data_IF_296457429152
#
_entry.id   IF_296457429152
#
_cell.length_a   1.000
_cell.length_b   1.000
_cell.length_c   1.000
_cell.angle_alpha   90.00
_cell.angle_beta   90.00
_cell.angle_gamma   90.00
#
_symmetry.space_group_name_H-M   'P 1'
#
loop_
_entity.id
_entity.type
_entity.pdbx_description
1 polymer ?
#
# COMPACT_ATOMS: atom_id res chain seq x y z
N UNK A 1 -21.23 -33.33 6.57
CA UNK A 1 -20.15 -32.46 5.56
C UNK A 1 -19.02 -32.00 5.90
N UNK A 2 -18.00 -32.73 4.85
CA UNK A 2 -16.05 -32.48 5.56
C UNK A 2 -16.35 -30.81 5.45
N UNK A 3 -14.96 -30.86 6.21
CA UNK A 3 -14.75 -28.76 6.65
C UNK A 3 -13.47 -28.89 4.96
N UNK A 4 -14.10 -28.18 4.61
CA UNK A 4 -13.24 -27.90 2.97
C UNK A 4 -12.86 -26.28 3.71
N UNK A 5 -11.39 -26.85 4.03
CA UNK A 5 -10.05 -25.93 4.26
C UNK A 5 -9.55 -25.00 2.74
N UNK A 6 -9.67 -23.81 2.52
CA UNK A 6 -8.96 -23.43 2.24
C UNK A 6 -7.93 -22.58 2.51
N UNK A 7 -6.59 -22.77 2.68
CA UNK A 7 -5.34 -21.56 3.42
C UNK A 7 -5.90 -20.87 2.44
N UNK A 8 -6.46 -19.69 2.96
CA UNK A 8 -6.78 -18.43 2.57
C UNK A 8 -5.07 -18.15 1.74
N UNK A 9 -4.80 -18.36 0.65
CA UNK A 9 -3.63 -18.53 0.01
C UNK A 9 -3.26 -16.33 0.47
N UNK A 10 -2.14 -16.60 1.67
CA UNK A 10 -2.10 -15.04 2.15
C UNK A 10 -1.58 -14.32 0.62
N UNK A 11 -2.33 -14.00 0.15
CA UNK A 11 -2.10 -12.35 -0.96
C UNK A 11 -0.97 -11.64 0.40
N UNK A 12 0.04 -11.82 -0.28
CA UNK A 12 0.60 -10.76 1.22
C UNK A 12 0.27 -9.33 1.39
N UNK A 13 0.37 -9.14 2.81
CA UNK A 13 -0.54 -8.02 3.15
C UNK A 13 0.05 -6.97 2.68
N UNK A 14 1.20 -6.93 1.92
CA UNK A 14 2.11 -6.22 1.05
C UNK A 14 1.26 -6.19 -0.30
N UNK A 15 1.41 -7.37 -0.78
CA UNK A 15 0.18 -7.53 -1.95
C UNK A 15 -0.97 -6.79 -2.25
N UNK A 16 -1.52 -7.22 -1.15
CA UNK A 16 -2.93 -5.99 -0.70
C UNK A 16 -2.81 -4.61 -0.81
N UNK A 17 -1.21 -4.15 0.22
CA UNK A 17 -1.16 -2.14 -0.21
C UNK A 17 -0.63 -2.29 -1.63
N UNK A 18 0.02 -3.19 -2.28
CA UNK A 18 -0.32 -2.25 -3.74
C UNK A 18 -0.31 -2.57 -4.38
N UNK A 19 -1.89 -3.37 -4.26
CA UNK A 19 -3.08 -3.65 -5.61
C UNK A 19 -3.97 -2.42 -4.76
N UNK A 20 -3.95 -1.85 -3.59
CA UNK A 20 -4.62 -0.41 -3.12
C UNK A 20 -3.80 0.82 -3.65
N UNK A 21 -2.30 0.81 -3.54
CA UNK A 21 -1.73 1.69 -4.25
C UNK A 21 -1.34 2.23 -5.77
N UNK A 22 -1.50 0.49 -6.41
CA UNK A 22 -1.55 0.74 -7.72
C UNK A 22 -2.59 1.91 -8.65
N UNK A 23 -3.99 1.87 -8.17
CA UNK A 23 -4.86 3.13 -8.67
C UNK A 23 -4.31 4.62 -8.24
N UNK A 24 -3.16 4.71 -7.69
CA UNK A 24 -2.74 5.97 -7.31
C UNK A 24 -1.59 5.85 -7.97
N UNK A 25 -0.86 5.29 -8.60
CA UNK A 25 0.46 5.15 -9.79
C UNK A 25 1.47 4.64 -8.77
N UNK A 26 1.62 4.55 -7.46
CA UNK A 26 2.69 4.01 -7.19
C UNK A 26 3.59 3.04 -7.20
N UNK A 27 5.01 2.79 -7.09
CA UNK A 27 6.09 2.28 -7.54
C UNK A 27 5.62 1.20 -6.55
N UNK A 28 5.43 -0.67 -6.80
CA UNK A 28 5.58 -1.38 -5.75
C UNK A 28 6.59 -1.51 -4.97
N UNK A 29 7.97 -0.95 -5.49
CA UNK A 29 9.37 -1.10 -4.82
C UNK A 29 9.00 0.63 -3.72
N UNK A 30 8.17 0.88 -3.90
CA UNK A 30 8.26 2.35 -3.44
C UNK A 30 7.17 1.57 -1.69
N UNK A 31 5.79 1.15 -2.42
CA UNK A 31 5.20 0.69 -1.65
C UNK A 31 5.41 -0.58 -0.50
N UNK A 32 6.49 -0.94 -0.59
CA UNK A 32 6.64 -2.15 0.16
C UNK A 32 7.83 -1.57 1.07
N UNK A 33 8.32 -0.50 0.92
CA UNK A 33 9.48 0.52 1.76
C UNK A 33 8.74 0.96 2.31
N UNK A 34 8.13 1.81 2.05
CA UNK A 34 6.79 2.69 3.14
C UNK A 34 6.35 1.68 4.18
N UNK A 35 5.89 0.57 3.50
CA UNK A 35 4.90 -0.36 4.72
C UNK A 35 6.01 -0.49 5.22
N UNK A 36 7.01 -1.32 5.12
CA UNK A 36 8.03 -2.13 6.60
C UNK A 36 8.38 -0.83 7.09
N UNK A 37 8.41 0.60 6.91
CA UNK A 37 8.82 1.75 7.52
C UNK A 37 7.83 1.78 8.51
N UNK A 38 6.79 2.06 7.83
CA UNK A 38 5.52 1.98 8.81
C UNK A 38 5.69 0.12 9.90
N UNK A 39 5.45 -0.67 9.48
CA UNK A 39 5.35 -1.46 10.77
C UNK A 39 6.82 -1.89 11.29
N UNK A 40 8.08 -0.97 11.29
CA UNK A 40 8.45 -0.72 11.98
C UNK A 40 8.36 0.20 13.37
N UNK A 41 7.84 1.02 12.89
CA UNK A 41 7.03 2.10 13.46
C UNK A 41 5.92 1.41 14.40
N UNK A 42 5.07 0.43 14.18
CA UNK A 42 4.11 0.32 14.43
C UNK A 42 3.98 -0.92 15.74
N UNK A 43 5.06 -1.46 15.84
CA UNK A 43 6.07 -2.71 16.46
C UNK A 43 5.73 -3.99 15.25
N UNK A 44 5.64 -3.76 14.35
CA UNK A 44 5.82 -4.83 13.20
C UNK A 44 4.25 -5.45 12.97
N UNK A 45 4.09 -6.78 13.09
CA UNK A 45 3.47 -7.24 12.54
C UNK A 45 1.52 -7.21 12.85
N UNK A 46 1.28 -6.52 13.60
CA UNK A 46 0.08 -5.50 14.67
C UNK A 46 0.00 -4.33 13.98
N UNK A 47 1.33 -3.53 13.70
CA UNK A 47 0.53 -1.98 12.41
C UNK A 47 -0.05 -2.31 11.44
N UNK A 48 -0.47 -3.50 11.05
CA UNK A 48 -0.97 -4.06 10.04
C UNK A 48 -2.78 -3.96 10.01
N UNK A 49 -3.23 -4.03 11.26
CA UNK A 49 -4.41 -4.19 11.64
C UNK A 49 -4.94 -2.15 11.56
N UNK A 50 -4.08 -1.78 12.09
CA UNK A 50 -3.93 0.17 11.83
C UNK A 50 -4.00 1.10 10.28
N UNK A 51 -2.99 -0.10 9.30
CA UNK A 51 -2.87 0.33 8.03
C UNK A 51 -4.12 -0.14 7.00
N UNK A 52 -4.86 -0.93 7.81
CA UNK A 52 -5.68 -1.44 7.07
C UNK A 52 -7.33 -0.92 7.00
N UNK A 53 -7.26 -0.71 8.76
CA UNK A 53 -7.88 -0.17 9.32
C UNK A 53 -8.42 1.49 8.86
N UNK A 54 -7.25 2.34 8.81
CA UNK A 54 -7.65 3.55 8.13
C UNK A 54 -7.31 3.55 6.40
N UNK A 55 -7.59 2.66 6.19
CA UNK A 55 -7.60 2.50 4.38
C UNK A 55 -6.67 2.73 3.82
N UNK A 56 -5.20 2.28 4.31
CA UNK A 56 -3.93 2.74 3.64
C UNK A 56 -3.72 4.21 3.43
N UNK A 57 -4.22 5.22 4.43
CA UNK A 57 -4.28 6.26 4.29
C UNK A 57 -2.53 6.95 4.94
N UNK A 58 -2.10 6.32 6.18
CA UNK A 58 -1.22 6.36 6.55
C UNK A 58 -0.12 5.97 6.04
N UNK A 59 -0.36 5.30 4.62
CA UNK A 59 0.84 4.74 3.31
C UNK A 59 0.95 5.34 2.75
N UNK A 60 -0.14 6.44 2.40
CA UNK A 60 0.01 7.56 1.39
C UNK A 60 0.76 8.46 1.79
N UNK A 61 0.06 9.22 3.20
CA UNK A 61 0.70 9.83 3.71
C UNK A 61 2.40 9.92 4.53
N UNK A 62 2.99 8.81 4.51
CA UNK A 62 4.31 8.06 4.91
C UNK A 62 4.78 8.11 3.68
N UNK A 63 4.17 7.55 2.01
CA UNK A 63 4.92 7.93 0.88
C UNK A 63 5.26 9.47 0.45
N UNK A 64 3.91 9.98 0.39
CA UNK A 64 4.29 11.71 0.10
C UNK A 64 5.39 12.28 1.46
N UNK A 65 5.36 12.03 2.71
CA UNK A 65 6.75 12.60 3.46
C UNK A 65 8.39 11.91 2.63
N UNK A 66 8.10 10.89 2.40
CA UNK A 66 9.07 10.07 1.49
C UNK A 66 9.59 11.09 0.30
N UNK A 67 8.96 11.09 -0.33
CA UNK A 67 8.95 11.71 -1.54
C UNK A 67 9.44 13.15 -1.12
N UNK A 68 8.87 14.45 -0.18
CA UNK A 68 8.94 15.52 0.03
C UNK A 68 10.37 15.34 0.75
N UNK A 69 11.13 14.29 1.83
CA UNK A 69 12.30 14.28 2.01
C UNK A 69 13.70 13.95 1.43
N UNK A 70 12.82 12.96 -0.05
CA UNK A 70 14.14 12.90 -0.83
C UNK A 70 13.44 13.46 -2.22
N UNK A 71 13.69 14.44 -2.30
CA UNK A 71 14.26 15.30 -3.60
C UNK A 71 15.45 14.54 -4.44
N UNK A 72 14.81 13.82 -5.38
CA UNK A 72 15.49 13.35 -6.46
C UNK A 72 14.72 12.09 -6.90
N UNK A 73 13.82 11.19 -7.54
CA UNK A 73 13.75 10.03 -8.35
C UNK A 73 12.30 9.33 -8.59
N UNK A 74 11.73 10.09 -9.46
CA UNK A 74 10.82 9.27 -10.45
C UNK A 74 9.30 9.33 -9.35
N UNK A 75 7.89 10.16 -10.24
CA UNK A 75 7.19 9.55 -10.04
C UNK A 75 6.83 10.75 -11.56
N UNK A 76 6.56 9.97 -12.33
CA UNK A 76 5.52 10.28 -13.85
C UNK A 76 4.48 9.81 -12.83
N UNK A 77 3.36 10.74 -12.30
CA UNK A 77 2.39 10.78 -12.02
C UNK A 77 1.14 11.35 -13.39
N UNK A 78 0.82 10.05 -13.98
CA UNK A 78 0.06 10.04 -15.13
C UNK A 78 -1.43 10.54 -14.67
N UNK A 79 -1.25 11.68 -14.52
CA UNK A 79 -2.92 11.51 -14.74
C UNK A 79 -3.70 10.97 -15.38
N UNK A 80 -4.16 9.99 -15.07
CA UNK A 80 -5.70 9.64 -16.25
C UNK A 80 -6.28 8.29 -15.31
N UNK A 81 -7.56 9.35 -14.42
CA UNK A 81 -8.49 8.42 -14.14
C UNK A 81 -9.33 9.61 -13.53
N UNK A 82 -9.94 10.27 -14.88
CA UNK A 82 -11.06 11.00 -15.18
C UNK A 82 -11.10 10.88 -16.72
N UNK A 83 -12.18 9.78 -17.14
CA UNK A 83 -13.36 10.08 -17.51
C UNK A 83 -14.02 8.67 -17.16
N UNK A 84 -15.26 8.93 -16.20
CA UNK A 84 -16.03 8.21 -16.15
C UNK A 84 -17.27 8.94 -17.18
N UNK A 85 -17.31 8.78 -18.58
CA UNK A 85 -18.49 9.31 -19.49
C UNK A 85 -19.41 8.35 -19.91
N UNK A 86 -20.61 8.26 -19.97
CA UNK A 86 -21.78 7.41 -20.43
C UNK A 86 -21.75 5.95 -20.38
#
# INVERSE_FOLDING_TARGET
MAPRGRPRKRLGRIDAAIDAMTPFGFDESLVRKTVNKLLKEYGGNEGWAFIEDCGYKELIEAILRDLESNDEGTTNLQEDCTNNEC
#
